data_IF_302114841643
#
_entry.id   IF_302114841643
#
_cell.length_a   1.000
_cell.length_b   1.000
_cell.length_c   1.000
_cell.angle_alpha   90.00
_cell.angle_beta   90.00
_cell.angle_gamma   90.00
#
_symmetry.space_group_name_H-M   'P 1'
#
loop_
_entity.id
_entity.type
_entity.pdbx_description
1 polymer ?
#
# COMPACT_ATOMS: atom_id res chain seq x y z
N UNK A 1 10.16 15.85 -64.30
CA UNK A 1 8.66 16.31 -63.41
C UNK A 1 8.53 14.61 -62.82
N UNK A 2 8.30 13.49 -63.61
CA UNK A 2 7.90 12.42 -63.63
C UNK A 2 8.41 11.65 -62.11
N UNK A 3 9.92 11.90 -62.38
CA UNK A 3 10.78 11.26 -61.47
C UNK A 3 10.86 11.98 -60.61
N UNK A 4 11.06 13.28 -60.30
CA UNK A 4 10.49 14.09 -58.98
C UNK A 4 9.48 14.14 -57.99
N UNK A 5 8.60 13.67 -58.99
CA UNK A 5 6.88 13.76 -58.38
C UNK A 5 7.57 12.15 -57.75
N UNK A 6 7.69 10.89 -58.69
CA UNK A 6 7.99 9.83 -58.06
C UNK A 6 8.66 9.34 -56.76
N UNK A 7 9.79 10.04 -56.77
CA UNK A 7 10.58 10.22 -55.92
C UNK A 7 10.05 10.90 -54.36
N UNK A 8 9.21 12.36 -54.44
CA UNK A 8 8.86 12.67 -53.18
C UNK A 8 7.59 11.95 -52.72
N UNK A 9 7.01 11.20 -53.94
CA UNK A 9 5.55 10.53 -52.83
C UNK A 9 6.01 9.03 -52.56
N UNK A 10 7.43 8.72 -53.22
CA UNK A 10 7.93 7.27 -52.43
C UNK A 10 8.54 7.74 -51.21
N UNK A 11 9.54 8.63 -50.78
CA UNK A 11 10.18 9.04 -49.41
C UNK A 11 8.80 9.78 -48.73
N UNK A 12 8.13 10.40 -49.45
CA UNK A 12 6.83 10.97 -48.25
C UNK A 12 5.89 9.65 -47.62
N UNK A 13 5.49 8.36 -48.54
CA UNK A 13 5.06 7.59 -47.89
C UNK A 13 5.79 6.26 -46.98
N UNK A 14 7.23 6.38 -47.41
CA UNK A 14 7.93 5.32 -46.39
C UNK A 14 7.99 6.42 -45.52
N UNK A 15 8.71 7.83 -45.03
CA UNK A 15 8.92 8.61 -44.12
C UNK A 15 7.67 8.31 -43.06
N UNK A 16 6.39 8.63 -43.64
CA UNK A 16 5.40 8.97 -43.17
C UNK A 16 4.91 7.22 -42.53
N UNK A 17 4.97 6.06 -43.23
CA UNK A 17 4.53 5.00 -42.30
C UNK A 17 5.56 5.14 -42.06
N UNK A 18 6.92 4.69 -41.64
CA UNK A 18 7.98 4.92 -41.27
C UNK A 18 8.30 4.94 -39.58
N UNK A 19 7.78 6.18 -39.71
CA UNK A 19 7.56 7.46 -38.43
C UNK A 19 6.79 6.88 -38.10
N UNK A 20 5.06 6.87 -38.80
CA UNK A 20 4.54 6.40 -37.70
C UNK A 20 4.01 5.45 -37.08
N UNK A 21 4.39 4.20 -38.13
CA UNK A 21 4.62 2.80 -37.18
C UNK A 21 5.51 2.80 -35.63
N UNK A 22 6.81 3.38 -36.53
CA UNK A 22 7.76 3.06 -35.01
C UNK A 22 7.58 3.67 -33.92
N UNK A 23 7.17 5.27 -34.59
CA UNK A 23 6.58 6.52 -32.82
C UNK A 23 5.41 5.93 -32.30
N UNK A 24 4.17 5.74 -33.48
CA UNK A 24 2.76 4.78 -32.28
C UNK A 24 3.52 3.45 -31.95
N UNK A 25 4.36 2.52 -32.42
CA UNK A 25 4.71 1.28 -31.35
C UNK A 25 5.18 1.58 -30.74
N UNK A 26 6.80 2.64 -30.61
CA UNK A 26 7.67 2.54 -29.29
C UNK A 26 6.94 3.53 -28.39
N UNK A 27 6.41 4.12 -28.79
CA UNK A 27 5.44 5.59 -27.81
C UNK A 27 4.60 4.51 -26.97
N UNK A 28 3.37 4.20 -27.48
CA UNK A 28 2.24 3.17 -26.91
C UNK A 28 2.87 2.12 -26.01
N UNK A 29 3.72 1.10 -26.70
CA UNK A 29 4.65 0.16 -26.14
C UNK A 29 5.38 0.77 -24.82
N UNK A 30 6.21 1.71 -25.09
CA UNK A 30 7.36 2.24 -23.69
C UNK A 30 6.34 2.67 -22.78
N UNK A 31 5.75 3.88 -23.16
CA UNK A 31 4.77 4.43 -22.41
C UNK A 31 3.73 3.33 -21.22
N UNK A 32 2.91 2.62 -22.31
CA UNK A 32 1.76 1.72 -21.80
C UNK A 32 2.86 0.82 -20.92
N UNK A 33 3.69 0.10 -21.22
CA UNK A 33 4.69 -0.69 -20.45
C UNK A 33 5.11 -0.40 -18.88
N UNK A 34 6.17 1.16 -19.48
CA UNK A 34 6.36 1.45 -18.17
C UNK A 34 5.73 2.30 -17.33
N UNK A 35 4.60 2.88 -17.67
CA UNK A 35 4.00 3.89 -17.03
C UNK A 35 2.89 2.58 -16.00
N UNK A 36 2.83 1.33 -16.63
CA UNK A 36 1.58 0.67 -16.05
C UNK A 36 2.68 0.07 -15.33
N UNK A 37 3.73 -0.63 -15.45
CA UNK A 37 4.56 -1.81 -14.91
C UNK A 37 4.89 -0.27 -13.48
N UNK A 38 5.38 0.61 -13.88
CA UNK A 38 6.10 1.66 -12.53
C UNK A 38 4.93 1.77 -11.64
N UNK A 39 3.50 2.60 -12.46
CA UNK A 39 2.49 2.37 -11.58
C UNK A 39 1.85 1.92 -10.68
N UNK A 40 1.41 1.08 -11.47
CA UNK A 40 0.92 -0.76 -10.89
C UNK A 40 2.12 -0.98 -9.64
N UNK A 41 3.52 -1.44 -10.04
CA UNK A 41 4.29 -2.23 -8.73
C UNK A 41 4.68 -0.72 -7.67
N UNK A 42 4.57 0.16 -8.28
CA UNK A 42 4.91 1.54 -7.18
C UNK A 42 3.52 1.54 -5.95
N UNK A 43 2.25 1.87 -6.64
CA UNK A 43 1.15 2.10 -6.21
C UNK A 43 1.06 0.80 -5.33
N UNK A 44 1.03 -0.36 -6.05
CA UNK A 44 0.78 -1.95 -4.99
C UNK A 44 1.43 -1.96 -4.14
N UNK A 45 2.84 -1.61 -4.21
CA UNK A 45 3.97 -1.97 -3.25
C UNK A 45 3.64 -0.77 -1.97
N UNK A 46 3.76 0.68 -2.19
CA UNK A 46 3.63 1.37 -1.34
C UNK A 46 2.49 1.27 -0.74
N UNK A 47 1.57 1.14 -1.01
CA UNK A 47 -0.18 1.35 -0.67
C UNK A 47 -0.09 -0.24 0.21
N UNK A 48 -0.03 -0.97 -0.61
CA UNK A 48 -0.13 -2.56 0.37
C UNK A 48 1.34 -2.61 1.46
N UNK A 49 2.66 -2.13 1.37
CA UNK A 49 3.61 -1.95 2.55
C UNK A 49 3.07 -1.12 3.45
N UNK A 50 2.79 0.41 3.40
CA UNK A 50 2.06 1.01 4.31
C UNK A 50 0.82 1.29 5.07
N UNK A 51 -0.03 0.71 4.04
CA UNK A 51 -1.50 0.31 4.35
C UNK A 51 -1.19 -0.82 5.44
N UNK A 52 -0.55 -1.73 5.63
CA UNK A 52 -0.13 -3.13 5.62
C UNK A 52 0.42 -3.13 7.20
N UNK A 53 1.50 -2.76 6.84
CA UNK A 53 2.39 -1.91 8.21
C UNK A 53 2.01 -0.73 8.81
N UNK A 54 1.08 -0.02 8.51
CA UNK A 54 1.16 0.93 9.33
C UNK A 54 -0.33 0.50 10.56
N UNK A 55 -1.63 -0.35 9.37
CA UNK A 55 -2.49 -0.66 10.07
C UNK A 55 -2.07 -1.90 11.44
N UNK A 56 -1.27 -3.09 10.45
CA UNK A 56 -1.15 -4.17 11.32
C UNK A 56 -0.37 -3.78 12.91
N UNK A 57 0.74 -2.36 12.49
CA UNK A 57 1.46 -1.82 13.50
C UNK A 57 1.05 -1.19 14.45
N UNK A 58 -0.14 -0.20 14.65
CA UNK A 58 -1.10 0.20 15.16
C UNK A 58 -1.95 -0.39 15.31
N UNK A 59 -2.56 -1.48 15.16
CA UNK A 59 -3.98 -1.81 15.67
C UNK A 59 -3.43 -2.82 16.80
N UNK A 60 -2.23 -3.68 16.38
CA UNK A 60 -1.83 -4.35 17.22
C UNK A 60 -0.98 -4.19 18.73
N UNK A 61 -0.21 -2.77 18.17
CA UNK A 61 0.45 -1.84 19.49
C UNK A 61 -1.00 -1.73 20.24
N UNK A 62 -1.84 -0.99 19.38
CA UNK A 62 -3.03 -0.18 20.33
C UNK A 62 -3.58 -1.11 21.12
N UNK A 63 -4.19 -2.18 20.71
CA UNK A 63 -4.86 -2.95 20.93
C UNK A 63 -4.46 -4.04 22.10
N UNK A 64 -2.83 -4.72 21.69
CA UNK A 64 -2.58 -5.20 22.65
C UNK A 64 -1.99 -4.29 23.86
N UNK A 65 -1.50 -2.87 23.75
CA UNK A 65 -0.98 -2.37 24.73
C UNK A 65 -2.51 -1.93 25.60
N UNK A 66 -3.50 -1.58 24.93
CA UNK A 66 -4.57 -0.61 25.66
C UNK A 66 -5.40 -1.76 26.75
N UNK A 67 -5.39 -3.19 25.63
CA UNK A 67 -5.91 -4.35 26.63
C UNK A 67 -5.61 -4.77 27.65
N UNK A 68 -3.80 -4.96 27.55
CA UNK A 68 -3.19 -5.75 28.45
C UNK A 68 -2.97 -5.06 29.40
N UNK A 69 -2.78 -3.54 29.34
CA UNK A 69 -2.53 -2.73 30.39
C UNK A 69 -4.22 -2.39 31.30
N UNK A 70 -5.00 -1.81 30.42
CA UNK A 70 -6.17 -1.25 30.74
C UNK A 70 -6.61 -3.14 31.51
N UNK A 71 -6.71 -4.12 30.98
CA UNK A 71 -7.00 -5.56 31.57
C UNK A 71 -6.57 -5.87 32.85
N UNK A 72 -5.08 -5.94 32.84
CA UNK A 72 -3.96 -6.35 33.56
C UNK A 72 -4.25 -4.98 35.03
N UNK A 73 -4.22 -4.22 34.67
CA UNK A 73 -4.47 -3.15 35.61
C UNK A 73 -5.74 -3.00 36.10
N UNK A 74 -6.86 -3.09 35.68
CA UNK A 74 -8.15 -3.42 36.06
C UNK A 74 -8.54 -4.39 37.39
N UNK A 75 -8.40 -5.63 36.52
CA UNK A 75 -8.29 -7.02 37.30
C UNK A 75 -7.72 -6.79 38.29
N UNK A 76 -6.27 -6.63 38.32
CA UNK A 76 -5.16 -7.01 39.13
C UNK A 76 -5.58 -5.82 40.24
N UNK A 77 -5.96 -4.79 40.11
CA UNK A 77 -6.44 -3.93 41.23
C UNK A 77 -6.92 -4.03 42.00
N UNK A 78 -8.44 -4.13 41.10
CA UNK A 78 -10.08 -4.50 41.48
C UNK A 78 -10.63 -6.14 42.30
N UNK A 79 -9.47 -7.12 41.89
CA UNK A 79 -9.78 -8.22 42.34
C UNK A 79 -8.55 -8.26 43.84
N UNK A 80 -7.14 -7.65 43.62
CA UNK A 80 -6.75 -7.55 44.79
C UNK A 80 -7.78 -6.64 45.94
N UNK A 81 -8.13 -5.59 45.80
CA UNK A 81 -8.92 -4.92 46.89
C UNK A 81 -10.03 -5.46 47.05
N UNK A 82 -10.42 -5.88 46.37
CA UNK A 82 -11.57 -6.68 47.01
C UNK A 82 -11.35 -8.04 47.73
N UNK A 83 -10.77 -8.82 47.32
CA UNK A 83 -10.08 -9.86 47.68
C UNK A 83 -9.71 -9.50 49.19
N UNK A 84 -8.25 -8.54 49.01
CA UNK A 84 -7.78 -8.19 50.67
C UNK A 84 -9.24 -7.62 51.52
N UNK A 85 -9.96 -6.90 50.83
CA UNK A 85 -11.08 -5.94 51.41
C UNK A 85 -12.26 -7.27 52.49
N UNK A 86 -12.14 -8.44 51.46
CA UNK A 86 -13.53 -9.53 51.82
C UNK A 86 -12.57 -10.10 52.75
N UNK A 87 -11.42 -10.11 52.70
CA UNK A 87 -10.44 -11.32 53.75
C UNK A 87 -10.04 -10.53 55.19
N UNK A 88 -9.92 -9.65 55.12
CA UNK A 88 -9.61 -8.99 56.16
C UNK A 88 -10.88 -8.27 57.33
N UNK A 89 -12.04 -8.36 56.37
CA UNK A 89 -13.18 -8.46 56.65
C UNK A 89 -13.54 -9.48 57.48
N UNK A 90 -13.20 -10.55 56.97
CA UNK A 90 -13.84 -12.00 57.35
C UNK A 90 -13.23 -12.24 58.79
N UNK A 91 -11.92 -12.09 58.23
CA UNK A 91 -10.54 -12.49 59.39
C UNK A 91 -10.89 -11.52 60.73
N UNK A 92 -11.37 -10.40 60.39
CA UNK A 92 -11.39 -9.47 62.15
C UNK A 92 -12.85 -9.80 62.73
N UNK A 93 -13.82 -10.13 61.91
CA UNK A 93 -14.78 -10.69 62.52
C UNK A 93 -15.31 -11.92 62.93
N UNK A 94 -14.15 -13.05 62.78
CA UNK A 94 -14.36 -13.97 63.53
C UNK A 94 -12.96 -14.18 64.15
#
# INVERSE_FOLDING_TARGET
MYVCMYVCMYVCMYVCMYVCMYVCMYVCMYVCMYVCMYVCMYVCMYVCMYVCMYVCMYVCMYVCMYVCMYVCMYVCMYVCMYVCMYVCMYVCMY
#
